data_IF_092406748752
#
_entry.id   IF_092406748752
#
_cell.length_a   1.000
_cell.length_b   1.000
_cell.length_c   1.000
_cell.angle_alpha   90.00
_cell.angle_beta   90.00
_cell.angle_gamma   90.00
#
_symmetry.space_group_name_H-M   'P 1'
#
loop_
_entity.id
_entity.type
_entity.pdbx_description
1 polymer ?
#
# COMPACT_ATOMS: atom_id res chain seq x y z
N UNK A 1 -1.74 -11.85 -22.58
CA UNK A 1 -1.09 -10.40 -22.20
C UNK A 1 -2.61 -9.94 -22.13
N UNK A 2 -3.32 -9.05 -21.29
CA UNK A 2 -4.60 -9.22 -20.24
C UNK A 2 -5.04 -7.45 -21.18
N UNK A 3 -3.74 -6.68 -21.20
CA UNK A 3 -4.00 -5.46 -20.91
C UNK A 3 -3.54 -4.52 -22.64
N UNK A 4 -3.26 -5.67 -23.59
CA UNK A 4 -2.89 -4.69 -25.12
C UNK A 4 -4.64 -4.09 -25.41
N UNK A 5 -5.29 -2.78 -25.60
CA UNK A 5 -5.47 -2.47 -25.94
C UNK A 5 -5.02 -3.02 -27.80
N UNK A 6 -5.92 -3.21 -28.76
CA UNK A 6 -4.95 -3.27 -30.08
C UNK A 6 -4.52 -1.71 -30.29
N UNK A 7 -5.00 -0.54 -29.87
CA UNK A 7 -4.66 0.46 -30.39
C UNK A 7 -3.68 1.15 -29.27
N UNK A 8 -2.49 0.54 -29.50
CA UNK A 8 -0.84 1.27 -29.03
C UNK A 8 -1.37 2.68 -27.91
N UNK A 9 -1.96 3.81 -28.30
CA UNK A 9 -2.20 5.01 -28.10
C UNK A 9 -3.52 5.30 -27.22
N UNK A 10 -3.81 3.89 -26.72
CA UNK A 10 -4.47 4.04 -25.71
C UNK A 10 -3.69 3.44 -24.56
N UNK A 11 -2.48 2.99 -24.49
CA UNK A 11 -1.88 2.22 -23.40
C UNK A 11 -1.54 3.90 -22.66
N UNK A 12 -2.22 3.69 -21.20
CA UNK A 12 -1.63 4.16 -20.35
C UNK A 12 -0.63 3.57 -18.66
N UNK A 13 0.07 4.78 -18.35
CA UNK A 13 0.81 4.34 -17.30
C UNK A 13 0.19 3.35 -15.89
N UNK A 14 -1.17 3.71 -16.25
CA UNK A 14 -2.33 3.07 -15.38
C UNK A 14 -3.58 2.97 -16.27
N UNK A 15 -4.04 1.54 -15.88
CA UNK A 15 -5.23 1.30 -16.61
C UNK A 15 -6.27 0.64 -15.86
N UNK A 16 -7.61 0.95 -15.60
CA UNK A 16 -8.70 0.57 -15.47
C UNK A 16 -9.52 -0.59 -16.12
N UNK A 17 -10.10 -1.86 -15.60
CA UNK A 17 -10.56 -2.81 -16.48
C UNK A 17 -11.81 -2.98 -15.41
N UNK A 18 -12.97 -2.55 -15.51
CA UNK A 18 -14.06 -3.35 -14.91
C UNK A 18 -15.18 -4.22 -15.76
N UNK A 19 -16.12 -4.74 -15.27
CA UNK A 19 -17.14 -5.48 -15.82
C UNK A 19 -18.14 -4.66 -15.79
N UNK A 20 -19.09 -4.63 -16.77
CA UNK A 20 -20.32 -3.66 -17.16
C UNK A 20 -21.23 -4.43 -16.10
N UNK A 21 -21.93 -4.06 -15.24
CA UNK A 21 -23.55 -4.10 -14.63
C UNK A 21 -22.63 -4.20 -13.35
N UNK A 22 -21.60 -4.25 -12.80
CA UNK A 22 -20.71 -5.05 -11.33
C UNK A 22 -21.30 -3.67 -10.48
N UNK A 23 -21.63 -4.37 -9.50
CA UNK A 23 -22.58 -3.46 -8.21
C UNK A 23 -21.06 -2.63 -7.60
N UNK A 24 -21.40 -2.18 -6.47
CA UNK A 24 -19.82 -1.25 -6.30
C UNK A 24 -19.09 -1.87 -5.19
N UNK A 25 -19.08 -2.54 -5.34
CA UNK A 25 -18.57 -3.68 -4.44
C UNK A 25 -16.85 -3.98 -4.37
N UNK A 26 -16.81 -3.48 -5.57
CA UNK A 26 -15.21 -3.26 -5.84
C UNK A 26 -14.47 -4.47 -6.59
N UNK A 27 -14.95 -5.35 -6.58
CA UNK A 27 -14.32 -6.85 -6.46
C UNK A 27 -13.83 -6.94 -7.63
N UNK A 28 -14.81 -6.40 -9.11
CA UNK A 28 -14.94 -6.26 -10.06
C UNK A 28 -14.26 -5.22 -11.10
N UNK A 29 -13.30 -4.92 -9.97
CA UNK A 29 -12.04 -3.42 -10.85
C UNK A 29 -10.64 -4.05 -10.68
N UNK A 30 -10.02 -4.42 -12.08
CA UNK A 30 -8.98 -5.18 -12.53
C UNK A 30 -7.58 -3.61 -12.46
N UNK A 31 -7.02 -3.71 -12.02
CA UNK A 31 -5.97 -2.15 -12.40
C UNK A 31 -4.62 -3.03 -12.65
N UNK A 32 -3.88 -2.33 -14.02
CA UNK A 32 -3.11 -2.78 -14.36
C UNK A 32 -1.43 -1.44 -14.54
N UNK A 33 -1.04 -1.71 -13.70
CA UNK A 33 0.28 -1.32 -13.59
C UNK A 33 1.38 -1.15 -15.19
N UNK A 34 1.73 -0.32 -16.31
CA UNK A 34 2.68 -0.64 -17.01
C UNK A 34 4.40 0.35 -16.57
N UNK A 35 4.77 -1.01 -15.77
CA UNK A 35 6.03 -0.37 -14.95
C UNK A 35 7.21 0.07 -15.86
N UNK A 36 7.37 -0.08 -17.33
CA UNK A 36 8.26 0.30 -18.05
C UNK A 36 7.92 2.12 -18.64
N UNK A 37 6.46 2.10 -18.04
CA UNK A 37 6.30 3.74 -18.35
C UNK A 37 5.89 4.13 -16.70
N UNK A 38 6.41 4.04 -15.69
CA UNK A 38 6.09 4.37 -14.55
C UNK A 38 7.22 4.92 -13.98
N UNK A 39 8.48 3.77 -14.32
CA UNK A 39 10.24 4.26 -13.74
C UNK A 39 11.22 3.60 -14.58
N UNK A 40 12.22 4.21 -14.93
CA UNK A 40 13.27 3.45 -15.92
C UNK A 40 13.36 1.78 -15.53
N UNK A 41 13.99 1.07 -16.36
CA UNK A 41 14.07 0.03 -15.69
C UNK A 41 15.22 0.12 -16.96
N UNK A 42 16.66 -1.26 -16.60
CA UNK A 42 17.53 -1.20 -16.99
C UNK A 42 17.46 -2.63 -18.46
N UNK A 43 16.08 -2.74 -18.98
CA UNK A 43 15.77 -3.90 -19.58
C UNK A 43 14.69 -3.08 -20.87
N UNK A 44 14.62 -3.59 -21.83
CA UNK A 44 13.22 -3.11 -22.76
C UNK A 44 11.50 -4.61 -22.65
N UNK A 45 12.50 -5.19 -22.40
CA UNK A 45 10.70 -6.08 -21.64
C UNK A 45 9.80 -5.18 -21.28
N UNK A 46 8.51 -5.82 -21.88
CA UNK A 46 7.60 -4.76 -21.28
C UNK A 46 7.23 -5.76 -19.84
N UNK A 47 7.04 -4.97 -18.32
CA UNK A 47 6.41 -5.27 -17.38
C UNK A 47 5.33 -4.76 -17.00
N UNK A 48 4.45 -5.47 -16.83
CA UNK A 48 2.76 -5.27 -16.09
C UNK A 48 2.39 -5.97 -14.64
N UNK A 49 1.86 -5.24 -13.90
CA UNK A 49 1.65 -5.79 -12.60
C UNK A 49 0.24 -5.31 -12.68
N UNK A 50 -0.59 -6.34 -12.70
CA UNK A 50 -1.90 -6.22 -12.40
C UNK A 50 -2.92 -7.27 -11.38
N UNK A 51 -3.61 -6.03 -10.63
CA UNK A 51 -4.52 -6.14 -9.51
C UNK A 51 -5.60 -7.17 -9.70
N UNK A 52 -6.02 -7.52 -9.07
CA UNK A 52 -7.17 -8.26 -9.18
C UNK A 52 -7.62 -9.20 -10.37
N UNK A 53 -6.80 -9.76 -11.43
CA UNK A 53 -7.18 -9.49 -12.84
C UNK A 53 -8.87 -10.30 -12.69
N UNK A 54 -9.08 -9.43 -14.14
CA UNK A 54 -10.84 -9.95 -14.36
C UNK A 54 -10.50 -11.21 -15.43
N UNK A 55 -9.54 -11.09 -16.37
CA UNK A 55 -9.52 -12.08 -16.89
C UNK A 55 -7.70 -12.70 -16.89
N UNK A 56 -7.59 -13.86 -17.04
CA UNK A 56 -6.25 -15.02 -16.30
C UNK A 56 -5.12 -14.07 -17.43
N UNK A 57 -4.04 -14.65 -16.70
CA UNK A 57 -2.87 -13.95 -18.08
C UNK A 57 -2.79 -15.20 -18.48
N UNK A 58 -1.99 -15.15 -19.65
CA UNK A 58 -1.59 -16.02 -20.38
C UNK A 58 -0.76 -16.79 -19.38
N UNK A 59 -0.33 -18.37 -19.16
CA UNK A 59 0.26 -18.65 -17.68
C UNK A 59 2.00 -18.62 -18.29
N UNK A 60 2.25 -18.42 -19.31
CA UNK A 60 3.40 -18.44 -20.30
C UNK A 60 4.01 -17.33 -19.83
N UNK A 61 3.77 -16.31 -19.50
CA UNK A 61 4.28 -15.12 -19.41
C UNK A 61 3.94 -14.05 -18.37
N UNK A 62 3.48 -15.32 -16.93
CA UNK A 62 3.18 -15.25 -15.71
C UNK A 62 4.80 -14.78 -15.28
N UNK A 63 5.51 -13.98 -14.68
CA UNK A 63 6.64 -13.63 -13.96
C UNK A 63 6.44 -13.66 -12.18
N UNK A 64 4.81 -13.94 -11.21
CA UNK A 64 5.28 -13.87 -10.21
C UNK A 64 3.69 -13.76 -9.99
N UNK A 65 2.79 -14.75 -9.20
CA UNK A 65 1.99 -14.26 -8.38
C UNK A 65 2.17 -14.38 -7.21
N UNK A 66 1.47 -13.51 -6.70
CA UNK A 66 1.43 -12.90 -5.60
C UNK A 66 0.36 -12.43 -4.73
N UNK A 67 0.40 -12.88 -3.46
CA UNK A 67 -1.16 -12.21 -2.64
C UNK A 67 -0.48 -11.48 -1.60
N UNK A 68 -1.34 -10.25 -1.39
CA UNK A 68 -1.53 -9.56 -0.48
C UNK A 68 -2.33 -9.53 0.23
N UNK A 69 -2.37 -9.12 1.38
CA UNK A 69 -3.42 -8.36 1.98
C UNK A 69 -3.30 -7.11 2.52
N UNK A 70 -4.30 -6.28 2.05
CA UNK A 70 -4.21 -4.51 2.04
C UNK A 70 -5.11 -4.48 3.02
N UNK A 71 -5.21 -3.15 4.14
CA UNK A 71 -6.05 -2.47 4.48
C UNK A 71 -7.08 -1.62 3.44
N UNK A 72 -8.27 -2.15 4.00
CA UNK A 72 -9.57 -1.53 3.05
C UNK A 72 -10.10 -0.25 4.28
N UNK A 73 -9.54 0.99 3.75
CA UNK A 73 -10.18 2.40 3.93
C UNK A 73 -11.61 2.09 4.12
N UNK A 74 -12.52 1.68 5.03
CA UNK A 74 -13.84 2.51 5.16
C UNK A 74 -13.56 3.27 6.54
N UNK A 75 -15.12 3.68 6.40
CA UNK A 75 -15.40 4.48 7.82
C UNK A 75 -14.93 4.20 8.96
N UNK A 76 -15.32 3.04 9.55
CA UNK A 76 -14.93 2.23 10.43
C UNK A 76 -13.07 2.04 10.77
N UNK A 77 -12.00 1.82 9.48
CA UNK A 77 -10.83 2.14 9.66
C UNK A 77 -10.64 3.68 10.11
N UNK A 78 -10.72 4.29 9.43
CA UNK A 78 -10.53 5.47 9.39
C UNK A 78 -10.94 5.92 10.91
N UNK A 79 -12.10 6.02 11.10
CA UNK A 79 -12.29 6.01 12.86
C UNK A 79 -11.02 5.06 13.67
N UNK A 80 -10.48 4.48 13.44
CA UNK A 80 -9.95 3.50 14.57
C UNK A 80 -8.47 3.92 14.10
N UNK A 81 -7.80 4.52 13.53
CA UNK A 81 -6.74 5.46 12.57
C UNK A 81 -6.65 6.39 14.59
N UNK A 82 -7.84 7.38 14.39
CA UNK A 82 -7.73 8.29 15.59
C UNK A 82 -6.76 7.81 16.59
N UNK A 83 -7.69 6.64 17.09
CA UNK A 83 -7.57 6.05 18.31
C UNK A 83 -5.68 4.99 18.87
N UNK A 84 -5.36 5.17 17.76
CA UNK A 84 -4.27 4.49 17.55
C UNK A 84 -2.93 5.40 18.23
N UNK A 85 -3.34 6.37 18.50
CA UNK A 85 -2.95 7.46 19.59
C UNK A 85 -2.54 6.93 21.18
N UNK A 86 -3.92 6.63 21.45
CA UNK A 86 -4.04 5.89 23.16
C UNK A 86 -3.23 4.45 23.10
N UNK A 87 -3.09 3.86 22.03
CA UNK A 87 -2.06 2.48 21.99
C UNK A 87 -0.86 2.71 21.85
N UNK A 88 -0.41 3.82 21.44
CA UNK A 88 1.12 3.99 21.22
C UNK A 88 2.06 3.65 22.78
N UNK A 89 2.85 3.24 22.85
CA UNK A 89 3.71 2.73 23.87
C UNK A 89 3.04 1.88 24.93
N UNK A 90 1.92 1.03 24.99
CA UNK A 90 1.00 0.80 25.68
C UNK A 90 1.82 -1.05 25.89
N UNK A 91 2.16 -1.56 26.93
CA UNK A 91 2.79 -2.73 27.32
C UNK A 91 4.08 -2.66 25.96
N UNK A 92 4.82 -1.71 26.33
CA UNK A 92 6.19 -0.83 25.36
C UNK A 92 5.82 -1.64 24.24
N UNK A 93 4.74 -1.26 23.78
CA UNK A 93 4.58 -2.07 21.65
C UNK A 93 4.13 -0.12 21.18
N UNK A 94 4.77 -0.25 20.12
CA UNK A 94 4.14 0.69 19.50
C UNK A 94 3.85 -0.02 17.80
N UNK A 95 2.81 0.78 16.86
CA UNK A 95 2.13 0.79 15.60
C UNK A 95 2.88 1.67 14.40
N UNK A 96 3.41 1.41 13.68
CA UNK A 96 3.78 2.32 12.03
C UNK A 96 3.24 1.63 10.95
N UNK A 97 3.22 2.39 10.14
CA UNK A 97 2.72 1.83 8.73
C UNK A 97 2.13 2.82 7.88
N UNK A 98 1.84 2.25 6.62
CA UNK A 98 1.27 3.36 5.53
C UNK A 98 -0.49 3.38 5.83
N UNK A 99 -1.20 2.11 6.57
CA UNK A 99 -2.27 2.55 6.81
C UNK A 99 -2.87 2.76 8.25
N UNK A 100 -1.71 3.87 8.86
CA UNK A 100 -2.31 4.96 10.04
C UNK A 100 -2.73 6.32 8.99
N UNK A 101 -2.37 6.47 7.62
CA UNK A 101 -2.71 7.21 6.84
C UNK A 101 -3.78 6.53 5.63
N UNK A 102 -3.21 7.26 4.39
CA UNK A 102 -3.79 6.73 3.41
C UNK A 102 -3.26 5.77 2.47
N UNK A 103 -2.52 5.10 3.21
CA UNK A 103 -1.87 4.27 2.28
C UNK A 103 -0.45 4.27 1.36
N UNK A 104 0.07 5.50 1.52
CA UNK A 104 1.13 6.18 0.78
C UNK A 104 2.16 5.79 1.70
N UNK A 105 3.80 5.99 0.94
CA UNK A 105 4.77 5.75 1.54
C UNK A 105 5.01 7.48 2.07
N UNK A 106 4.86 7.84 2.47
CA UNK A 106 4.97 9.52 3.43
C UNK A 106 4.54 8.95 4.39
N UNK A 107 2.95 8.39 4.49
CA UNK A 107 2.11 8.21 5.45
C UNK A 107 2.83 6.91 6.11
N UNK A 108 3.65 6.14 5.80
CA UNK A 108 4.34 5.05 6.49
C UNK A 108 5.59 5.64 6.76
N UNK A 109 5.81 6.70 6.11
CA UNK A 109 7.58 7.40 6.76
C UNK A 109 7.21 8.14 7.89
N UNK A 110 5.92 9.05 7.98
CA UNK A 110 5.55 10.05 9.33
C UNK A 110 5.25 9.24 10.15
N UNK A 111 4.80 8.04 10.40
CA UNK A 111 4.16 7.24 11.47
C UNK A 111 5.52 6.75 12.05
N UNK A 112 6.45 5.91 11.10
CA UNK A 112 7.84 5.88 11.72
C UNK A 112 8.12 6.81 12.53
N UNK A 113 8.85 8.19 11.83
CA UNK A 113 8.89 8.74 12.55
C UNK A 113 8.20 9.67 14.22
N UNK A 114 7.32 9.61 14.06
CA UNK A 114 6.45 9.80 15.22
C UNK A 114 6.62 8.82 16.49
N UNK A 115 7.14 7.51 16.04
CA UNK A 115 7.49 6.06 17.21
C UNK A 115 8.84 6.29 17.38
N UNK A 116 9.51 6.82 16.40
CA UNK A 116 11.06 7.14 16.71
C UNK A 116 10.97 8.10 17.88
N UNK A 117 10.09 9.59 17.08
CA UNK A 117 10.27 10.43 18.30
C UNK A 117 9.55 10.13 19.88
N UNK A 118 8.59 9.11 19.66
CA UNK A 118 7.87 8.79 20.99
C UNK A 118 9.78 8.04 21.62
N UNK A 119 9.67 7.06 21.14
CA UNK A 119 10.82 6.32 21.93
C UNK A 119 11.92 6.92 22.87
N UNK A 120 12.16 7.86 21.85
CA UNK A 120 13.44 9.20 22.43
C UNK A 120 12.65 9.59 23.73
N UNK A 121 11.41 9.95 23.65
CA UNK A 121 10.88 10.62 24.42
C UNK A 121 10.75 10.06 26.04
N UNK A 122 10.55 8.26 25.65
CA UNK A 122 10.86 7.51 26.98
C UNK A 122 11.46 6.99 27.42
N UNK A 123 12.76 7.03 26.31
CA UNK A 123 14.51 6.99 26.90
C UNK A 123 14.76 8.12 27.84
N UNK A 124 14.38 8.98 27.20
CA UNK A 124 14.92 10.30 28.46
C UNK A 124 14.27 10.46 29.46
N UNK A 125 13.43 10.00 29.54
CA UNK A 125 12.33 10.16 30.69
C UNK A 125 12.49 9.14 31.79
N UNK A 126 13.01 7.92 31.21
CA UNK A 126 13.83 6.54 32.31
C UNK A 126 14.71 7.28 32.70
N UNK A 127 15.75 7.56 31.66
CA UNK A 127 16.75 7.93 31.68
C UNK A 127 16.88 9.42 33.37
N UNK A 128 16.30 10.28 33.29
CA UNK A 128 16.34 11.10 34.10
C UNK A 128 15.76 10.63 35.56
N UNK A 129 14.88 10.42 35.15
CA UNK A 129 14.34 9.40 36.60
C UNK A 129 15.49 8.10 37.23
N UNK A 130 16.24 7.69 36.86
CA UNK A 130 17.24 6.95 37.15
C UNK A 130 18.37 7.70 37.87
N UNK A 131 18.37 9.38 37.18
CA UNK A 131 19.35 9.96 37.81
C UNK A 131 19.05 10.75 39.02
N UNK A 132 17.79 10.47 39.53
CA UNK A 132 17.24 11.68 40.66
C UNK A 132 16.84 10.71 41.35
N UNK A 133 16.93 9.21 41.52
CA UNK A 133 16.57 8.16 42.53
C UNK A 133 18.46 7.47 43.33
#
# INVERSE_FOLDING_TARGET
>A
MLFRSKRKRAWAAWNYLGKAGSDQTGQDLSVTYWSNCLQPLPFTTQVFVTLNPILEPDPTKIISDLRFSHPVFNTAAVAAQKKITDLQGSQRTFYAGAWLGYGFHEDGLRSGIDVAHRLIAMHEQQTASLRAA
#
